data_IF_380922047040
#
_entry.id   IF_380922047040
#
_cell.length_a   1.000
_cell.length_b   1.000
_cell.length_c   1.000
_cell.angle_alpha   90.00
_cell.angle_beta   90.00
_cell.angle_gamma   90.00
#
_symmetry.space_group_name_H-M   'P 1'
#
loop_
_entity.id
_entity.type
_entity.pdbx_description
1 polymer ?
#
# COMPACT_ATOMS: atom_id res chain seq x y z
N UNK A 1 -23.21 26.46 4.52
CA UNK A 1 -22.72 25.79 3.75
C UNK A 1 -23.41 25.14 3.39
N UNK A 2 -23.11 24.54 1.91
CA UNK A 2 -23.43 23.37 1.02
C UNK A 2 -22.45 22.37 1.77
N UNK A 3 -22.01 21.33 1.62
CA UNK A 3 -21.30 19.83 2.25
C UNK A 3 -20.45 20.30 0.86
N UNK A 4 -18.93 19.21 0.82
CA UNK A 4 -18.70 18.75 0.11
C UNK A 4 -18.82 17.71 -1.37
N UNK A 5 -19.98 17.03 -0.48
CA UNK A 5 -20.49 15.63 -1.23
C UNK A 5 -20.63 15.98 -2.40
N UNK A 6 -20.89 17.12 -3.31
CA UNK A 6 -21.04 16.93 -4.90
C UNK A 6 -19.52 17.06 -5.25
N UNK A 7 -18.69 18.11 -4.64
CA UNK A 7 -17.02 17.99 -5.03
C UNK A 7 -16.62 16.18 -4.93
N UNK A 8 -16.80 15.76 -3.92
CA UNK A 8 -16.42 14.29 -3.24
C UNK A 8 -16.56 12.94 -4.78
N UNK A 9 -18.31 13.44 -5.12
CA UNK A 9 -18.69 12.75 -6.09
C UNK A 9 -17.70 12.83 -7.80
N UNK A 10 -17.70 13.72 -7.84
CA UNK A 10 -17.26 14.44 -8.75
C UNK A 10 -15.42 13.64 -9.21
N UNK A 11 -14.81 14.07 -7.99
CA UNK A 11 -13.59 14.02 -7.54
C UNK A 11 -13.14 12.00 -7.51
N UNK A 12 -14.03 11.35 -6.86
CA UNK A 12 -13.98 9.87 -6.93
C UNK A 12 -14.05 9.65 -8.21
N UNK A 13 -14.84 10.42 -9.24
CA UNK A 13 -15.05 9.71 -10.82
C UNK A 13 -13.87 10.20 -11.39
N UNK A 14 -13.20 11.37 -11.21
CA UNK A 14 -11.73 11.89 -11.75
C UNK A 14 -10.93 10.76 -11.14
N UNK A 15 -10.82 10.78 -9.83
CA UNK A 15 -9.29 9.91 -9.36
C UNK A 15 -9.66 8.78 -9.64
N UNK A 16 -10.74 7.98 -10.12
CA UNK A 16 -10.88 6.99 -10.60
C UNK A 16 -10.45 6.50 -12.20
N UNK A 17 -10.86 7.08 -13.16
CA UNK A 17 -10.61 7.25 -14.47
C UNK A 17 -9.13 7.30 -14.35
N UNK A 18 -7.82 8.87 -13.67
CA UNK A 18 -6.65 8.85 -13.49
C UNK A 18 -5.80 7.83 -13.39
N UNK A 19 -6.39 7.35 -12.63
CA UNK A 19 -5.73 5.90 -11.78
C UNK A 19 -6.26 4.63 -12.51
N UNK A 20 -7.10 4.46 -13.12
CA UNK A 20 -7.20 3.40 -13.97
C UNK A 20 -6.69 3.53 -15.17
N UNK A 21 -6.23 4.95 -16.27
CA UNK A 21 -5.81 4.43 -17.00
C UNK A 21 -4.12 5.12 -16.50
N UNK A 22 -4.11 5.34 -15.92
CA UNK A 22 -2.32 5.22 -15.48
C UNK A 22 -2.12 3.76 -15.10
N UNK A 23 -2.33 2.93 -14.27
CA UNK A 23 -2.18 1.37 -14.58
C UNK A 23 -2.65 0.44 -15.72
N UNK A 24 -3.39 0.59 -16.57
CA UNK A 24 -3.41 0.40 -17.86
C UNK A 24 -2.33 0.72 -18.39
N UNK A 25 -1.87 1.96 -18.80
CA UNK A 25 -0.26 2.25 -19.65
C UNK A 25 0.62 1.79 -19.19
N UNK A 26 1.05 2.03 -17.51
CA UNK A 26 1.99 1.11 -17.01
C UNK A 26 2.27 -0.43 -16.95
N UNK A 27 1.03 -0.87 -16.79
CA UNK A 27 1.46 -2.35 -16.86
C UNK A 27 0.51 -3.30 -17.74
N UNK A 28 0.84 -3.16 -19.21
CA UNK A 28 0.15 -3.51 -20.31
C UNK A 28 -0.37 -4.94 -20.45
N UNK A 29 0.67 -5.98 -19.34
CA UNK A 29 1.26 -7.28 -19.30
C UNK A 29 -0.10 -8.00 -18.37
N UNK A 30 -0.54 -6.86 -17.16
CA UNK A 30 -1.05 -7.41 -16.28
C UNK A 30 -2.92 -7.52 -16.54
N UNK A 31 -3.37 -8.37 -16.19
CA UNK A 31 -4.98 -9.15 -16.33
C UNK A 31 -5.58 -8.16 -15.97
N UNK A 32 -6.65 -7.73 -15.89
CA UNK A 32 -8.23 -7.44 -15.74
C UNK A 32 -8.15 -7.20 -14.06
N UNK A 33 -8.01 -8.13 -13.46
CA UNK A 33 -8.30 -8.45 -11.77
C UNK A 33 -7.25 -8.07 -11.14
N UNK A 34 -6.40 -7.98 -11.66
CA UNK A 34 -4.37 -7.35 -11.39
C UNK A 34 -4.76 -6.42 -11.05
N UNK A 35 -5.34 -5.39 -12.16
CA UNK A 35 -5.53 -4.00 -12.15
C UNK A 35 -6.17 -3.27 -11.69
N UNK A 36 -7.64 -3.78 -11.55
CA UNK A 36 -8.54 -3.75 -10.77
C UNK A 36 -8.16 -3.57 -8.87
N UNK A 37 -7.44 -4.67 -9.00
CA UNK A 37 -6.97 -5.41 -6.85
C UNK A 37 -5.87 -3.32 -7.32
N UNK A 38 -4.99 -3.55 -8.21
CA UNK A 38 -4.03 -2.70 -7.74
C UNK A 38 -4.69 -0.86 -7.44
N UNK A 39 -5.59 -0.64 -8.38
CA UNK A 39 -6.48 0.32 -8.32
C UNK A 39 -7.21 0.55 -7.19
N UNK A 40 -7.80 -0.25 -6.28
CA UNK A 40 -8.29 -0.53 -4.67
C UNK A 40 -7.33 -0.44 -3.98
N UNK A 41 -5.67 -0.71 -3.97
CA UNK A 41 -4.84 -0.16 -3.22
C UNK A 41 -4.93 1.19 -3.37
N UNK A 42 -4.99 1.86 -4.20
CA UNK A 42 -4.49 3.41 -4.67
C UNK A 42 -5.88 4.26 -3.93
N UNK A 43 -7.03 3.46 -4.27
CA UNK A 43 -8.39 4.64 -4.09
C UNK A 43 -9.03 4.24 -3.39
N UNK A 44 -8.36 3.71 -1.73
CA UNK A 44 -8.78 3.19 -1.30
C UNK A 44 -8.93 4.41 0.37
N UNK A 45 -10.03 4.39 1.20
CA UNK A 45 -10.20 5.27 2.43
C UNK A 45 -9.04 5.55 3.31
N UNK A 46 -8.51 4.45 3.80
CA UNK A 46 -6.94 4.23 3.86
C UNK A 46 -5.85 5.20 3.41
N UNK A 47 -5.47 5.05 2.33
CA UNK A 47 -4.75 5.39 1.66
C UNK A 47 -4.87 6.55 1.25
N UNK A 48 -6.30 7.39 1.12
CA UNK A 48 -6.56 8.41 0.15
C UNK A 48 -6.52 9.51 1.92
N UNK A 49 -6.57 9.07 3.26
CA UNK A 49 -6.68 9.55 4.31
C UNK A 49 -5.08 9.76 4.78
N UNK A 50 -4.31 8.79 4.10
CA UNK A 50 -2.82 9.06 4.38
C UNK A 50 -2.10 10.26 3.55
N UNK A 51 -2.85 10.42 2.54
CA UNK A 51 -2.46 11.47 1.46
C UNK A 51 -2.78 12.67 2.07
N UNK A 52 -4.21 12.67 2.04
CA UNK A 52 -5.05 13.76 3.62
C UNK A 52 -4.22 14.23 4.34
N UNK A 53 -3.45 13.36 5.57
CA UNK A 53 -2.83 13.86 6.28
C UNK A 53 -1.12 14.60 5.85
N UNK A 54 -0.49 13.79 5.06
CA UNK A 54 0.72 14.39 4.27
C UNK A 54 0.56 15.81 3.69
N UNK A 55 -0.67 16.02 3.40
CA UNK A 55 -1.14 17.20 3.05
C UNK A 55 -1.46 18.77 4.07
N UNK A 56 -1.73 18.13 5.17
CA UNK A 56 -1.90 18.48 6.43
C UNK A 56 -3.71 18.98 6.05
N UNK A 57 -4.44 18.55 4.86
CA UNK A 57 -5.87 18.94 4.90
C UNK A 57 -6.99 19.11 6.30
N UNK A 58 -6.85 17.78 7.48
CA UNK A 58 -7.73 17.82 8.48
C UNK A 58 -7.44 19.09 8.80
N UNK A 59 -6.35 20.14 8.82
CA UNK A 59 -6.54 21.34 9.04
C UNK A 59 -7.54 22.49 8.92
N UNK A 60 -8.07 21.95 7.77
CA UNK A 60 -8.15 22.97 6.84
C UNK A 60 -10.24 22.60 6.73
N UNK A 61 -10.44 21.37 6.83
CA UNK A 61 -11.58 20.83 6.99
C UNK A 61 -12.14 21.91 7.82
N UNK A 62 -13.49 22.44 7.62
CA UNK A 62 -14.26 23.25 8.26
C UNK A 62 -15.75 21.96 8.61
N UNK A 63 -15.63 21.70 10.47
CA UNK A 63 -16.53 20.53 10.89
C UNK A 63 -17.21 20.91 11.58
N UNK A 64 -18.73 20.57 11.31
CA UNK A 64 -19.42 21.04 12.95
C UNK A 64 -19.28 20.99 14.28
N UNK A 65 -19.69 21.30 15.38
CA UNK A 65 -19.00 21.13 17.27
C UNK A 65 -18.86 19.62 16.94
N UNK A 66 -19.89 19.05 17.07
CA UNK A 66 -20.30 17.30 17.18
C UNK A 66 -18.76 16.80 16.78
N UNK A 67 -19.08 16.85 15.36
CA UNK A 67 -17.83 16.47 14.57
C UNK A 67 -16.53 16.87 15.07
N UNK A 68 -15.87 18.27 15.10
CA UNK A 68 -14.73 18.21 15.60
C UNK A 68 -14.69 17.76 17.28
N UNK A 69 -15.58 17.86 18.17
CA UNK A 69 -15.75 17.52 20.08
C UNK A 69 -15.16 15.46 19.44
N UNK A 70 -15.11 15.26 18.38
CA UNK A 70 -15.27 13.53 18.64
C UNK A 70 -13.79 13.25 17.42
N UNK A 71 -12.77 14.39 17.30
CA UNK A 71 -11.78 14.33 16.59
C UNK A 71 -11.72 13.79 15.19
N UNK A 72 -12.76 14.56 14.29
CA UNK A 72 -12.92 14.13 13.19
C UNK A 72 -11.97 14.85 11.81
N UNK A 73 -11.55 15.84 12.82
CA UNK A 73 -10.54 16.32 11.75
C UNK A 73 -9.14 15.24 11.36
N UNK A 74 -9.27 14.03 12.34
CA UNK A 74 -8.51 12.58 11.95
C UNK A 74 -8.88 11.73 11.50
N UNK A 75 -10.26 12.03 11.35
CA UNK A 75 -11.27 10.38 10.90
C UNK A 75 -11.04 10.15 9.07
N UNK A 76 -10.76 8.99 8.99
CA UNK A 76 -10.18 7.95 7.65
C UNK A 76 -11.48 8.43 6.53
N UNK A 77 -12.08 8.29 7.23
CA UNK A 77 -13.64 8.87 6.12
C UNK A 77 -13.58 10.04 5.67
N UNK A 78 -13.83 10.95 6.74
CA UNK A 78 -13.86 12.35 6.31
C UNK A 78 -12.53 13.38 5.77
N UNK A 79 -11.08 12.73 6.15
CA UNK A 79 -9.94 12.78 5.51
C UNK A 79 -9.76 12.39 3.83
N UNK A 80 -10.85 11.08 3.68
CA UNK A 80 -10.51 10.04 2.17
C UNK A 80 -11.24 11.33 1.08
N UNK A 81 -13.17 11.91 1.68
CA UNK A 81 -14.06 12.47 0.89
C UNK A 81 -13.34 13.85 0.56
N UNK A 82 -12.50 14.60 1.93
CA UNK A 82 -12.25 16.17 1.49
C UNK A 82 -11.24 15.80 0.54
N UNK A 83 -9.77 14.63 0.53
CA UNK A 83 -8.89 14.31 -0.73
C UNK A 83 -10.23 14.40 -2.04
N UNK A 84 -10.54 13.71 -2.34
CA UNK A 84 -12.14 13.53 -3.24
C UNK A 84 -12.48 14.72 -4.20
N UNK A 85 -12.79 15.64 -2.64
CA UNK A 85 -13.48 16.81 -3.15
C UNK A 85 -12.73 18.07 -3.01
N UNK A 86 -11.08 17.85 -3.04
CA UNK A 86 -10.26 18.50 -3.55
C UNK A 86 -10.05 18.21 -4.92
N UNK A 87 -10.06 17.34 -5.53
CA UNK A 87 -9.53 16.54 -7.12
C UNK A 87 -11.03 17.28 -7.83
N UNK A 88 -12.16 17.32 -7.21
CA UNK A 88 -13.10 17.54 -7.68
C UNK A 88 -12.92 18.93 -7.96
N UNK A 89 -12.60 19.81 -6.94
CA UNK A 89 -12.20 21.31 -7.07
C UNK A 89 -11.50 21.79 -8.04
N UNK A 90 -9.72 20.96 -8.25
CA UNK A 90 -9.68 21.12 -8.93
C UNK A 90 -9.90 20.90 -10.83
N UNK A 91 -10.35 19.69 -10.90
CA UNK A 91 -10.91 19.66 -11.90
C UNK A 91 -12.07 20.48 -12.26
N UNK A 92 -13.47 21.66 -11.69
CA UNK A 92 -13.84 22.51 -12.47
C UNK A 92 -13.19 23.41 -12.43
N UNK A 93 -11.76 23.79 -11.67
CA UNK A 93 -11.01 25.18 -11.45
C UNK A 93 -10.03 25.89 -12.74
N UNK A 94 -9.44 24.26 -13.10
CA UNK A 94 -8.34 23.97 -13.61
C UNK A 94 -8.47 22.96 -15.15
N UNK A 95 -9.74 22.44 -15.10
CA UNK A 95 -10.05 21.52 -16.03
C UNK A 95 -9.24 19.93 -15.92
N UNK A 96 -9.37 19.30 -16.82
CA UNK A 96 -9.23 17.49 -16.99
C UNK A 96 -7.34 17.69 -16.61
N UNK A 97 -6.70 17.79 -17.64
CA UNK A 97 -5.32 17.83 -17.54
C UNK A 97 -4.30 18.28 -16.30
N UNK A 98 -4.96 19.39 -15.91
CA UNK A 98 -4.20 19.53 -14.78
C UNK A 98 -4.91 18.92 -13.23
N UNK A 99 -6.27 17.84 -13.30
CA UNK A 99 -6.61 17.25 -12.44
C UNK A 99 -5.72 15.96 -12.59
N UNK A 100 -5.54 15.42 -13.78
CA UNK A 100 -4.70 14.61 -14.03
C UNK A 100 -3.78 15.06 -13.61
N UNK A 101 -2.77 15.49 -13.65
CA UNK A 101 -1.33 15.75 -13.32
C UNK A 101 -1.69 16.22 -11.39
N UNK A 102 -2.48 16.68 -10.89
CA UNK A 102 -2.49 16.69 -9.44
C UNK A 102 -2.79 15.54 -9.22
N UNK A 103 -3.86 14.57 -9.28
CA UNK A 103 -4.24 13.37 -9.16
C UNK A 103 -2.87 12.26 -9.14
N UNK A 104 -1.85 12.47 -10.31
CA UNK A 104 -1.16 11.68 -10.16
C UNK A 104 0.30 12.20 -9.30
N UNK A 105 0.40 13.06 -9.09
CA UNK A 105 1.33 13.78 -7.41
C UNK A 105 0.82 13.08 -6.48
N UNK A 106 -0.14 12.91 -6.24
CA UNK A 106 -1.14 12.86 -5.20
C UNK A 106 -0.59 11.07 -4.79
N UNK A 107 -1.05 10.31 -5.83
CA UNK A 107 -0.97 8.97 -5.56
C UNK A 107 0.13 8.13 -6.35
N UNK A 108 1.08 9.02 -7.25
CA UNK A 108 2.14 8.61 -7.14
C UNK A 108 3.24 7.31 -6.49
N UNK A 109 3.21 7.98 -5.20
CA UNK A 109 4.16 7.16 -4.46
C UNK A 109 2.85 5.98 -4.07
N UNK A 110 1.73 5.95 -4.13
CA UNK A 110 1.19 4.96 -3.80
C UNK A 110 1.15 4.19 -4.88
N UNK A 111 1.11 4.48 -6.25
CA UNK A 111 1.09 3.63 -7.20
C UNK A 111 2.36 3.05 -6.83
N UNK A 112 3.92 3.06 -7.50
CA UNK A 112 4.56 2.50 -7.29
C UNK A 112 5.07 2.13 -5.65
N UNK A 113 4.35 2.26 -4.38
CA UNK A 113 4.26 1.21 -3.22
C UNK A 113 3.43 0.07 -4.24
N UNK A 114 2.22 0.15 -4.72
CA UNK A 114 1.36 -0.87 -4.66
C UNK A 114 1.82 -1.92 -6.02
N UNK A 115 2.56 -1.25 -7.13
CA UNK A 115 3.24 -2.06 -7.69
C UNK A 115 3.58 -2.98 -7.15
N UNK A 116 4.97 -2.68 -6.56
CA UNK A 116 6.15 -3.58 -5.52
C UNK A 116 5.29 -4.01 -5.23
N UNK A 117 3.98 -3.89 -3.87
CA UNK A 117 2.90 -4.47 -3.94
C UNK A 117 1.73 -5.43 -4.87
N UNK A 118 2.36 -5.31 -6.21
CA UNK A 118 1.64 -5.95 -6.68
C UNK A 118 1.58 -7.51 -6.23
N UNK A 119 2.50 -7.87 -5.58
CA UNK A 119 2.76 -9.39 -4.63
C UNK A 119 2.53 -8.94 -3.54
N UNK A 120 0.93 -7.56 -3.29
CA UNK A 120 0.87 -7.49 -1.69
C UNK A 120 0.10 -7.02 -1.31
N UNK A 121 -1.53 -7.21 -2.25
CA UNK A 121 -2.87 -6.91 -1.77
C UNK A 121 -2.92 -8.24 -1.11
N UNK A 122 -2.73 -9.59 -0.98
CA UNK A 122 -2.80 -10.68 -0.24
C UNK A 122 -1.34 -11.11 0.16
N UNK A 123 -1.10 -10.15 0.86
CA UNK A 123 0.90 -10.52 1.28
C UNK A 123 0.81 -11.89 1.65
N UNK A 124 -0.30 -12.14 2.22
CA UNK A 124 -0.08 -13.63 3.54
C UNK A 124 0.45 -14.41 2.24
N UNK A 125 -0.67 -14.51 0.79
CA UNK A 125 -0.77 -15.40 -0.36
C UNK A 125 0.56 -15.11 -1.20
N UNK A 126 1.31 -13.96 -1.22
CA UNK A 126 2.28 -13.59 -1.78
C UNK A 126 3.86 -14.12 -0.89
N UNK A 127 3.44 -14.21 0.23
CA UNK A 127 4.75 -14.13 0.76
C UNK A 127 4.58 -16.06 0.96
N UNK A 128 3.33 -16.29 1.39
CA UNK A 128 3.18 -17.96 0.99
C UNK A 128 3.76 -18.92 -0.47
N UNK A 129 3.53 -18.00 -1.56
CA UNK A 129 4.27 -18.39 -2.82
C UNK A 129 5.62 -17.74 -2.69
N UNK A 130 5.79 -17.05 -2.20
CA UNK A 130 7.72 -16.38 -1.78
C UNK A 130 8.25 -17.47 -1.32
N UNK A 131 7.83 -17.36 -0.20
CA UNK A 131 8.01 -19.02 0.86
C UNK A 131 8.19 -20.23 -0.18
N UNK A 132 7.26 -20.96 -0.91
CA UNK A 132 7.33 -22.16 -1.14
C UNK A 132 8.28 -22.05 -2.23
N UNK A 133 8.50 -20.66 -3.55
CA UNK A 133 9.80 -20.65 -4.45
C UNK A 133 10.93 -20.94 -3.84
N UNK A 134 10.95 -20.68 -2.91
CA UNK A 134 12.25 -20.38 -2.26
C UNK A 134 12.62 -21.62 -1.21
N UNK A 135 11.71 -22.67 -1.23
CA UNK A 135 12.14 -23.73 -0.32
C UNK A 135 11.93 -23.86 1.11
N UNK A 136 11.15 -22.14 1.42
CA UNK A 136 11.13 -21.98 2.79
C UNK A 136 10.22 -22.74 4.09
N UNK A 137 8.93 -23.41 3.41
CA UNK A 137 7.89 -24.09 3.83
C UNK A 137 6.93 -23.19 3.87
N UNK A 138 6.13 -23.32 4.58
CA UNK A 138 4.45 -22.66 5.05
C UNK A 138 5.12 -21.53 6.11
N UNK A 139 3.99 -20.24 5.55
CA UNK A 139 4.28 -19.17 6.92
C UNK A 139 3.60 -19.61 7.79
N UNK A 140 3.82 -19.37 9.08
CA UNK A 140 3.51 -18.97 10.22
C UNK A 140 2.76 -17.64 10.96
N UNK A 141 1.94 -17.22 11.89
CA UNK A 141 1.85 -15.89 12.52
C UNK A 141 1.22 -16.44 13.34
N UNK A 142 2.14 -15.69 14.56
CA UNK A 142 1.59 -15.49 15.80
C UNK A 142 0.94 -14.47 16.13
N UNK A 143 0.14 -13.97 16.62
CA UNK A 143 -0.93 -12.63 17.15
C UNK A 143 -1.25 -12.78 18.42
N UNK A 144 -0.58 -11.71 19.30
CA UNK A 144 -0.73 -11.17 20.37
C UNK A 144 -1.91 -10.07 20.84
N UNK A 145 -2.46 -9.77 21.46
CA UNK A 145 -3.69 -8.65 21.78
C UNK A 145 -3.69 -7.93 23.02
N UNK A 146 -4.05 -5.95 23.18
CA UNK A 146 -3.48 -5.58 24.44
C UNK A 146 -4.21 -4.90 24.54
N UNK A 147 -4.71 -4.11 25.24
CA UNK A 147 -5.32 -2.69 25.91
C UNK A 147 -7.16 -3.29 26.14
N UNK A 148 -8.25 -2.45 26.04
CA UNK A 148 -9.49 -2.71 26.80
C UNK A 148 -10.60 -2.87 25.34
N UNK A 149 -11.37 -3.80 25.41
CA UNK A 149 -11.99 -4.45 24.16
C UNK A 149 -12.57 -3.46 23.23
N UNK A 150 -13.13 -2.01 23.30
CA UNK A 150 -12.87 -1.08 22.98
C UNK A 150 -11.66 0.18 22.45
N UNK A 151 -10.36 -0.82 22.42
CA UNK A 151 -9.41 -0.08 22.01
C UNK A 151 -8.19 -1.26 22.02
N UNK A 152 -8.63 -1.93 21.61
CA UNK A 152 -7.36 -3.61 21.75
C UNK A 152 -7.13 -3.30 20.91
N UNK A 153 -5.57 -3.66 20.54
CA UNK A 153 -4.66 -3.28 19.45
C UNK A 153 -4.08 -4.92 19.29
N UNK A 154 -3.86 -4.96 18.10
CA UNK A 154 -3.24 -6.31 17.93
C UNK A 154 -1.97 -6.11 17.26
N UNK A 155 -0.52 -7.18 17.73
CA UNK A 155 0.54 -7.53 17.14
C UNK A 155 0.77 -8.69 16.54
N UNK A 156 1.21 -9.19 15.25
CA UNK A 156 1.96 -10.31 14.95
C UNK A 156 2.63 -10.38 14.10
N UNK A 157 3.62 -11.49 14.48
CA UNK A 157 4.42 -11.89 13.54
C UNK A 157 4.52 -12.77 12.67
N UNK A 158 4.99 -12.87 11.96
CA UNK A 158 5.44 -13.83 10.59
C UNK A 158 6.64 -14.72 10.29
N UNK A 159 6.80 -16.26 10.03
CA UNK A 159 7.75 -17.00 10.62
C UNK A 159 7.59 -17.95 9.50
N UNK A 160 8.61 -18.30 9.16
CA UNK A 160 9.06 -19.41 8.42
C UNK A 160 9.72 -20.77 9.19
N UNK A 161 9.08 -21.24 9.72
CA UNK A 161 9.72 -22.57 10.99
C UNK A 161 10.72 -23.69 10.19
N UNK A 162 10.07 -23.91 9.58
CA UNK A 162 10.53 -25.32 8.35
C UNK A 162 11.65 -24.48 7.63
N UNK A 163 12.02 -23.55 7.48
CA UNK A 163 13.27 -23.04 6.41
C UNK A 163 14.47 -23.73 6.96
N UNK A 164 15.27 -24.03 6.10
CA UNK A 164 16.54 -24.54 5.86
C UNK A 164 17.45 -23.30 6.44
N UNK A 165 18.36 -23.56 7.62
CA UNK A 165 19.24 -22.38 7.79
C UNK A 165 19.94 -22.48 6.88
N UNK A 166 20.36 -22.39 5.60
CA UNK A 166 21.16 -22.62 4.47
C UNK A 166 21.66 -21.02 4.53
N UNK A 167 22.84 -21.51 5.50
CA UNK A 167 24.24 -20.12 4.99
C UNK A 167 23.91 -19.23 6.68
N UNK A 168 23.64 -20.21 7.09
CA UNK A 168 23.98 -19.30 9.06
C UNK A 168 23.58 -18.50 9.33
N UNK A 169 22.25 -17.49 8.07
CA UNK A 169 21.81 -16.25 8.84
C UNK A 169 20.34 -16.97 9.72
N UNK A 170 19.52 -15.85 10.22
CA UNK A 170 18.38 -16.24 10.75
C UNK A 170 17.54 -15.85 9.26
N UNK A 171 16.11 -16.59 9.36
CA UNK A 171 14.98 -16.46 8.29
C UNK A 171 14.33 -15.20 8.51
N UNK A 172 14.64 -14.33 7.48
CA UNK A 172 13.58 -12.66 8.10
C UNK A 172 12.32 -13.13 8.49
N UNK A 173 12.15 -12.62 9.76
CA UNK A 173 10.49 -12.37 10.27
C UNK A 173 10.23 -11.21 10.03
N UNK A 174 8.96 -11.04 9.94
CA UNK A 174 8.05 -9.74 9.62
C UNK A 174 7.32 -9.54 10.89
N UNK A 175 7.07 -8.46 11.05
CA UNK A 175 6.21 -7.86 12.27
C UNK A 175 5.11 -6.66 12.11
N UNK A 176 4.41 -7.10 12.54
CA UNK A 176 3.06 -6.15 11.60
C UNK A 176 1.82 -5.58 13.10
N UNK A 177 1.07 -4.51 13.13
CA UNK A 177 0.07 -3.93 14.26
C UNK A 177 -0.78 -3.41 13.19
N UNK A 178 -1.96 -3.68 14.30
CA UNK A 178 -3.57 -2.94 13.68
C UNK A 178 -4.59 -3.15 14.73
N UNK A 179 -5.41 -2.53 14.33
CA UNK A 179 -6.89 -2.67 15.14
C UNK A 179 -7.72 -3.68 15.06
N UNK A 180 -7.50 -4.88 14.50
CA UNK A 180 -7.81 -6.24 13.88
C UNK A 180 -6.35 -7.06 13.71
N UNK A 181 -6.88 -8.09 14.37
CA UNK A 181 -6.04 -9.30 14.24
C UNK A 181 -5.22 -9.70 12.77
N UNK A 182 -6.58 -9.43 11.57
CA UNK A 182 -6.11 -9.16 10.08
C UNK A 182 -5.76 -8.32 9.46
N UNK A 183 -5.16 -7.26 10.02
CA UNK A 183 -4.67 -6.16 9.68
C UNK A 183 -3.27 -6.05 10.68
N UNK A 184 -3.15 -6.70 11.55
CA UNK A 184 -1.65 -6.67 12.41
C UNK A 184 -0.95 -8.18 11.15
N UNK A 185 -1.71 -9.03 10.89
CA UNK A 185 -1.20 -10.41 9.99
C UNK A 185 -0.81 -9.57 8.93
N UNK A 186 -1.77 -9.24 8.40
CA UNK A 186 -0.95 -8.57 6.71
C UNK A 186 0.15 -7.19 6.67
N UNK A 187 0.16 -6.68 7.57
CA UNK A 187 1.43 -5.75 7.93
C UNK A 187 2.66 -6.55 8.04
N UNK A 188 2.35 -7.76 8.96
CA UNK A 188 3.61 -9.23 9.35
C UNK A 188 3.89 -9.73 8.11
N UNK A 189 3.15 -9.58 7.35
CA UNK A 189 3.31 -10.26 6.05
C UNK A 189 4.29 -9.34 5.12
N UNK A 190 3.69 -7.88 5.04
CA UNK A 190 4.61 -7.49 4.12
C UNK A 190 5.66 -7.20 4.68
N UNK A 191 6.28 -7.17 5.97
CA UNK A 191 7.26 -6.59 6.59
C UNK A 191 8.21 -8.11 6.10
N UNK A 192 7.80 -9.16 6.58
CA UNK A 192 8.51 -10.41 5.88
C UNK A 192 8.76 -10.83 4.51
N UNK A 193 8.23 -10.34 3.57
CA UNK A 193 7.67 -10.43 2.46
C UNK A 193 8.96 -9.22 1.56
N UNK A 194 9.31 -8.03 2.01
CA UNK A 194 9.85 -6.81 2.08
C UNK A 194 11.30 -7.31 2.31
N UNK A 195 11.43 -8.12 3.55
CA UNK A 195 12.62 -8.31 4.14
C UNK A 195 13.38 -9.47 3.59
N UNK A 196 12.74 -10.94 2.90
CA UNK A 196 13.02 -11.37 1.81
C UNK A 196 13.58 -11.31 0.38
N UNK A 197 12.60 -10.42 -0.07
CA UNK A 197 13.25 -9.60 -1.05
C UNK A 197 14.17 -8.54 -1.34
N UNK A 198 14.26 -7.47 -0.15
CA UNK A 198 15.18 -7.17 0.03
C UNK A 198 16.98 -7.79 0.15
N UNK A 199 16.72 -8.81 0.91
CA UNK A 199 18.11 -9.91 1.10
C UNK A 199 18.63 -10.37 -0.16
N UNK A 200 17.80 -10.65 -1.15
CA UNK A 200 18.14 -11.15 -2.28
C UNK A 200 18.76 -9.85 -3.79
N UNK A 201 17.95 -8.64 -3.61
CA UNK A 201 18.75 -7.46 -4.35
C UNK A 201 19.43 -7.17 -4.44
N UNK A 202 20.58 -7.89 -2.77
CA UNK A 202 21.65 -7.32 -2.91
C UNK A 202 22.80 -8.56 -2.67
N UNK A 203 22.63 -9.00 -4.04
CA UNK A 203 23.70 -10.25 -4.42
C UNK A 203 24.53 -9.76 -5.59
N UNK A 204 25.60 -10.03 -5.45
CA UNK A 204 26.63 -8.81 -6.35
C UNK A 204 26.19 -9.72 -8.11
N UNK A 205 26.32 -8.72 -8.56
CA UNK A 205 26.48 -9.50 -10.82
C UNK A 205 27.45 -9.88 -10.50
N UNK A 206 27.42 -11.27 -11.08
CA UNK A 206 28.59 -12.10 -11.52
C UNK A 206 28.98 -11.78 -13.19
N UNK A 207 30.30 -11.03 -12.31
CA UNK A 207 31.10 -10.99 -13.15
C UNK A 207 31.60 -11.78 -14.05
N UNK A 208 31.06 -12.53 -15.45
CA UNK A 208 31.79 -13.41 -15.94
C UNK A 208 33.29 -13.22 -16.60
N UNK A 209 33.70 -13.54 -15.88
CA UNK A 209 35.05 -13.63 -15.58
C UNK A 209 35.83 -14.72 -17.10
N UNK A 210 35.80 -14.00 -18.58
CA UNK A 210 36.10 -15.02 -19.24
C UNK A 210 37.60 -15.20 -19.35
N UNK A 211 38.18 -16.52 -18.83
CA UNK A 211 39.17 -16.59 -19.64
C UNK A 211 39.96 -16.65 -20.93
N UNK A 212 41.16 -15.71 -21.58
CA UNK A 212 40.95 -15.22 -23.04
C UNK A 212 42.52 -16.56 -23.26
N UNK A 213 42.26 -17.98 -23.72
CA UNK A 213 43.05 -18.59 -24.43
C UNK A 213 43.93 -18.21 -25.30
N UNK A 214 44.94 -18.22 -25.40
CA UNK A 214 46.22 -17.42 -25.95
C UNK A 214 46.47 -18.66 -27.84
N UNK A 215 46.13 -17.96 -28.49
CA UNK A 215 46.28 -18.29 -29.72
C UNK A 215 46.80 -17.32 -31.09
N UNK A 216 48.29 -17.83 -31.15
CA UNK A 216 48.80 -17.28 -32.47
C UNK A 216 49.17 -15.87 -32.70
#
# INVERSE_FOLDING_TARGET
>A
MPTNERLEFLGDAVLGLVVTDELFHRHPDLPEGRLAKLRSAVVNMRALASVARGLDLGSAVRLGRGEEATGGRDKDSILADTTEAVIGAVYLACGPDAAREFVLRLVGPLLEVSAELGAGLDWKTSLQELGAAHGLGPVEYQVTEEGPDHAKVFAAVATFPEAPSARGGAVPQGEGAGRSKKEAEQEAAASAWRALHALRGATPSASFDHPVEQGA
#
